data_IF_077045404442
#
_entry.id   IF_077045404442
#
_cell.length_a   1.000
_cell.length_b   1.000
_cell.length_c   1.000
_cell.angle_alpha   90.00
_cell.angle_beta   90.00
_cell.angle_gamma   90.00
#
_symmetry.space_group_name_H-M   'P 1'
#
loop_
_entity.id
_entity.type
_entity.pdbx_description
1 polymer ?
#
# COMPACT_ATOMS: atom_id res chain seq x y z
N UNK A 1 -61.12 38.00 -26.01
CA UNK A 1 -60.03 37.48 -25.80
C UNK A 1 -59.86 36.31 -24.67
N UNK A 2 -59.44 35.00 -24.63
CA UNK A 2 -59.64 33.90 -24.11
C UNK A 2 -58.11 33.82 -23.34
N UNK A 3 -58.61 33.87 -22.05
CA UNK A 3 -57.52 32.89 -21.50
C UNK A 3 -57.70 31.12 -21.56
N UNK A 4 -56.80 30.47 -22.02
CA UNK A 4 -56.88 29.38 -21.60
C UNK A 4 -56.08 29.04 -20.84
N UNK A 5 -56.87 28.58 -19.62
CA UNK A 5 -56.16 27.64 -18.68
C UNK A 5 -55.99 26.61 -18.92
N UNK A 6 -54.32 26.13 -19.46
CA UNK A 6 -54.14 24.57 -19.06
C UNK A 6 -53.67 23.73 -18.05
N UNK A 7 -55.02 23.48 -17.19
CA UNK A 7 -54.86 22.77 -16.23
C UNK A 7 -54.04 21.72 -16.54
N UNK A 8 -53.00 21.29 -15.66
CA UNK A 8 -51.89 20.49 -15.76
C UNK A 8 -52.21 19.50 -14.84
N UNK A 9 -52.71 18.33 -15.41
CA UNK A 9 -53.10 17.15 -14.46
C UNK A 9 -52.10 16.46 -13.99
N UNK A 10 -51.91 16.59 -12.76
CA UNK A 10 -50.65 16.18 -11.72
C UNK A 10 -51.12 14.81 -11.70
N UNK A 11 -50.91 13.49 -12.53
CA UNK A 11 -50.97 12.49 -12.52
C UNK A 11 -49.87 11.81 -11.41
N UNK A 12 -50.66 11.49 -9.99
CA UNK A 12 -49.75 10.96 -9.20
C UNK A 12 -49.35 9.75 -9.48
N UNK A 13 -48.17 9.30 -9.86
CA UNK A 13 -47.53 8.29 -10.05
C UNK A 13 -47.09 7.73 -8.95
N UNK A 14 -48.07 6.94 -7.98
CA UNK A 14 -47.76 6.27 -7.09
C UNK A 14 -47.16 5.44 -6.98
N UNK A 15 -45.91 5.29 -6.95
CA UNK A 15 -44.49 4.39 -7.17
C UNK A 15 -43.89 5.08 -5.90
N UNK A 16 -44.77 4.25 -4.59
CA UNK A 16 -44.40 3.99 -3.98
C UNK A 16 -43.10 2.76 -3.60
N UNK A 17 -42.05 3.77 -4.08
CA UNK A 17 -40.50 2.78 -4.33
C UNK A 17 -39.71 3.75 -2.66
N UNK A 18 -40.33 2.43 -1.44
CA UNK A 18 -40.13 3.08 -0.21
C UNK A 18 -38.78 2.83 -0.18
N UNK A 19 -38.20 3.86 0.71
CA UNK A 19 -36.81 3.62 0.67
C UNK A 19 -36.20 2.71 1.06
N UNK A 20 -36.99 1.47 2.10
CA UNK A 20 -36.85 -0.03 2.33
C UNK A 20 -35.98 -0.47 1.06
N UNK A 21 -37.12 -0.89 0.12
CA UNK A 21 -36.87 -1.24 -0.85
C UNK A 21 -35.54 -0.96 -1.93
N UNK A 22 -35.39 0.68 -1.98
CA UNK A 22 -34.02 1.17 -2.59
C UNK A 22 -32.78 0.75 -2.10
N UNK A 23 -32.38 0.94 -0.42
CA UNK A 23 -31.57 0.83 0.26
C UNK A 23 -31.11 -0.90 0.32
N UNK A 24 -32.36 -1.89 0.13
CA UNK A 24 -32.35 -2.95 0.01
C UNK A 24 -31.84 -3.48 -1.02
N UNK A 25 -31.77 -2.96 -2.31
CA UNK A 25 -31.62 -2.92 -3.56
C UNK A 25 -29.83 -3.08 -3.47
N UNK A 26 -29.56 -1.43 -2.89
CA UNK A 26 -28.13 -0.80 -2.56
C UNK A 26 -26.91 -1.59 -2.35
N UNK A 27 -27.96 -2.26 -1.10
CA UNK A 27 -26.88 -3.28 0.02
C UNK A 27 -26.03 -4.98 -0.63
N UNK A 28 -27.12 -4.97 -1.58
CA UNK A 28 -27.51 -6.12 -2.31
C UNK A 28 -28.19 -7.48 -1.72
N UNK A 29 -27.38 -8.93 -1.46
CA UNK A 29 -27.57 -9.54 -0.45
C UNK A 29 -27.01 -9.45 0.68
N UNK A 30 -27.79 -9.19 1.76
CA UNK A 30 -27.74 -8.62 2.80
C UNK A 30 -28.38 -9.66 4.03
N UNK A 31 -28.71 -11.26 3.18
CA UNK A 31 -28.95 -12.54 4.05
C UNK A 31 -28.25 -12.75 5.76
N UNK A 32 -28.64 -13.22 6.74
CA UNK A 32 -30.19 -13.37 6.54
C UNK A 32 -30.90 -11.50 7.05
N UNK A 33 -30.12 -10.76 6.88
CA UNK A 33 -30.71 -9.19 7.61
C UNK A 33 -31.88 -8.42 6.68
N UNK A 34 -32.54 -7.80 6.57
CA UNK A 34 -33.56 -7.26 5.87
C UNK A 34 -33.48 -5.66 6.01
N UNK A 35 -33.61 -4.77 5.28
CA UNK A 35 -33.92 -3.20 5.51
C UNK A 35 -35.25 -3.31 6.26
N UNK A 36 -35.42 -2.73 7.60
CA UNK A 36 -36.97 -2.42 8.19
C UNK A 36 -37.34 -1.32 8.07
N UNK A 37 -36.26 -0.24 8.31
CA UNK A 37 -36.65 0.89 8.42
C UNK A 37 -35.12 2.03 7.80
N UNK A 38 -35.99 3.31 7.52
CA UNK A 38 -34.96 4.09 6.83
C UNK A 38 -35.28 5.88 7.62
N UNK A 39 -34.13 6.46 8.17
CA UNK A 39 -34.30 7.23 8.82
C UNK A 39 -33.58 8.30 7.95
N UNK A 40 -34.03 9.40 7.99
CA UNK A 40 -33.30 10.65 7.31
C UNK A 40 -33.08 12.05 8.47
N UNK A 41 -32.18 12.58 9.08
CA UNK A 41 -31.47 13.19 9.10
C UNK A 41 -31.39 14.50 9.01
N UNK A 42 -31.93 15.85 8.54
CA UNK A 42 -31.44 16.69 7.64
C UNK A 42 -30.51 17.60 8.05
N UNK A 43 -31.24 17.99 9.29
CA UNK A 43 -30.21 18.92 9.94
C UNK A 43 -28.49 18.01 10.24
N UNK A 44 -28.72 16.87 10.55
CA UNK A 44 -27.39 16.03 11.08
C UNK A 44 -26.49 15.71 9.55
N UNK A 45 -27.01 16.13 8.67
CA UNK A 45 -26.61 15.27 7.48
C UNK A 45 -27.01 13.93 7.25
N UNK A 46 -27.18 13.18 7.54
CA UNK A 46 -27.19 11.54 8.16
C UNK A 46 -28.66 10.73 7.28
N UNK A 47 -28.31 9.84 6.94
CA UNK A 47 -29.19 8.63 6.96
C UNK A 47 -28.71 7.33 7.78
N UNK A 48 -29.97 6.67 8.58
CA UNK A 48 -29.73 5.52 9.51
C UNK A 48 -30.73 4.91 8.90
N UNK A 49 -30.03 3.64 8.42
CA UNK A 49 -30.76 2.22 7.76
C UNK A 49 -30.72 1.13 8.78
N UNK A 50 -31.98 0.66 9.39
CA UNK A 50 -32.26 0.05 10.42
C UNK A 50 -31.79 -1.16 9.59
N UNK A 51 -31.31 -2.25 9.69
CA UNK A 51 -31.36 -4.01 9.83
C UNK A 51 -32.04 -4.92 10.82
N UNK A 52 -32.79 -5.79 10.34
CA UNK A 52 -33.50 -6.72 11.26
C UNK A 52 -33.16 -8.04 10.80
N UNK A 53 -33.27 -8.78 11.56
CA UNK A 53 -33.44 -10.69 11.04
C UNK A 53 -34.82 -10.66 11.79
N UNK A 54 -34.94 -12.10 10.60
CA UNK A 54 -36.41 -12.87 10.88
C UNK A 54 -35.93 -13.67 12.29
N UNK A 55 -36.71 -13.80 12.80
CA UNK A 55 -36.79 -14.50 14.16
C UNK A 55 -36.36 -15.66 14.39
N UNK A 56 -36.72 -16.86 13.26
CA UNK A 56 -36.78 -18.19 13.20
C UNK A 56 -35.31 -18.10 12.29
N UNK A 57 -34.18 -17.35 12.32
CA UNK A 57 -32.69 -17.25 12.05
C UNK A 57 -31.63 -17.99 12.80
N UNK A 58 -31.20 -18.99 12.40
CA UNK A 58 -30.66 -20.39 12.96
C UNK A 58 -28.93 -19.94 12.93
N UNK A 59 -28.01 -19.93 13.82
CA UNK A 59 -27.28 -19.22 14.16
C UNK A 59 -25.54 -20.54 14.31
N UNK A 60 -24.86 -20.17 13.17
CA UNK A 60 -23.30 -20.77 13.93
C UNK A 60 -22.45 -20.08 14.50
N UNK A 61 -21.42 -20.85 15.18
CA UNK A 61 -20.36 -19.85 14.89
C UNK A 61 -19.15 -19.86 14.12
N UNK A 62 -19.03 -18.91 13.74
CA UNK A 62 -17.95 -18.14 12.78
C UNK A 62 -17.18 -19.57 12.54
N UNK A 63 -16.13 -19.98 13.71
CA UNK A 63 -15.00 -20.81 13.45
C UNK A 63 -15.21 -22.28 13.25
N UNK A 64 -16.05 -22.82 13.98
CA UNK A 64 -15.93 -24.26 14.09
C UNK A 64 -18.12 -24.48 13.15
N UNK A 65 -18.37 -23.57 12.47
CA UNK A 65 -19.60 -23.26 11.78
C UNK A 65 -20.62 -24.28 12.47
N UNK A 66 -20.44 -24.86 13.96
CA UNK A 66 -21.61 -25.80 14.57
C UNK A 66 -22.28 -24.83 14.80
N UNK A 67 -23.85 -25.19 15.09
CA UNK A 67 -25.04 -24.53 15.14
C UNK A 67 -24.87 -24.53 16.95
N UNK A 68 -25.77 -22.90 17.37
CA UNK A 68 -25.06 -22.14 18.22
C UNK A 68 -26.87 -21.36 18.69
N UNK A 69 -26.39 -21.41 20.33
CA UNK A 69 -27.44 -20.81 20.76
C UNK A 69 -27.17 -19.25 21.10
N UNK A 70 -28.03 -18.32 20.95
CA UNK A 70 -27.33 -16.88 20.99
C UNK A 70 -27.37 -17.17 22.44
N UNK A 71 -26.34 -16.32 23.33
CA UNK A 71 -25.77 -15.53 24.25
C UNK A 71 -26.68 -14.41 24.45
N UNK A 72 -26.55 -13.07 23.75
CA UNK A 72 -26.46 -11.82 23.44
C UNK A 72 -26.80 -11.34 22.87
N UNK A 73 -27.60 -10.32 22.53
CA UNK A 73 -27.40 -9.16 21.58
C UNK A 73 -26.28 -7.92 21.26
N UNK A 74 -26.00 -7.39 20.52
CA UNK A 74 -25.15 -6.43 20.32
C UNK A 74 -25.68 -5.64 19.07
N UNK A 75 -26.02 -4.05 19.46
CA UNK A 75 -26.51 -3.50 18.27
C UNK A 75 -24.90 -2.78 17.52
N UNK A 76 -24.88 -2.92 16.88
CA UNK A 76 -23.46 -2.35 16.12
C UNK A 76 -23.83 -1.30 15.50
N UNK A 77 -23.09 -0.42 14.54
CA UNK A 77 -23.02 0.87 13.18
C UNK A 77 -22.07 0.62 12.70
N UNK A 78 -22.64 0.86 11.29
CA UNK A 78 -21.15 0.86 9.75
C UNK A 78 -21.40 1.47 9.70
N UNK A 79 -20.24 2.52 9.08
CA UNK A 79 -20.16 3.75 8.15
C UNK A 79 -20.26 2.89 6.85
N UNK A 80 -21.16 3.37 5.98
CA UNK A 80 -21.93 3.30 4.52
C UNK A 80 -21.18 3.75 3.43
N UNK A 81 -21.33 4.34 2.63
CA UNK A 81 -20.98 5.03 0.97
C UNK A 81 -22.55 5.76 1.15
N UNK A 82 -21.71 7.16 1.23
CA UNK A 82 -22.98 8.29 1.54
C UNK A 82 -24.12 8.49 0.36
N UNK A 83 -25.22 8.72 1.30
CA UNK A 83 -26.01 8.89 0.17
C UNK A 83 -26.86 10.35 -0.35
N UNK A 84 -26.17 10.89 -1.55
CA UNK A 84 -26.13 12.34 -1.76
C UNK A 84 -25.69 13.23 -1.02
N UNK A 85 -24.95 13.11 -0.85
CA UNK A 85 -23.71 13.75 0.61
C UNK A 85 -24.49 13.79 1.96
N UNK A 86 -25.46 13.06 2.41
CA UNK A 86 -26.00 12.37 3.63
C UNK A 86 -25.16 10.88 4.22
N UNK A 87 -24.30 11.52 5.65
CA UNK A 87 -23.53 10.00 5.85
C UNK A 87 -24.42 8.77 5.83
N UNK A 88 -24.69 8.04 5.64
CA UNK A 88 -24.98 6.71 5.89
C UNK A 88 -24.37 5.72 6.59
N UNK A 89 -25.45 5.23 7.60
CA UNK A 89 -25.35 4.31 8.39
C UNK A 89 -25.88 3.35 8.46
N UNK A 90 -25.18 2.09 8.20
CA UNK A 90 -26.23 0.41 8.89
C UNK A 90 -26.15 0.57 10.59
N UNK A 91 -27.07 0.30 11.09
CA UNK A 91 -27.71 -0.15 12.26
C UNK A 91 -28.03 -1.65 12.31
N UNK A 92 -27.70 -2.80 13.00
CA UNK A 92 -28.55 -3.71 13.25
C UNK A 92 -27.59 -4.66 14.59
N UNK A 93 -28.77 -5.37 14.94
CA UNK A 93 -28.40 -6.49 15.96
C UNK A 93 -28.02 -7.68 15.61
N UNK A 94 -26.41 -7.68 16.60
CA UNK A 94 -25.96 -8.63 16.15
C UNK A 94 -25.73 -9.98 16.89
N UNK A 95 -26.16 -11.17 17.00
CA UNK A 95 -26.26 -11.83 18.30
C UNK A 95 -24.54 -12.23 17.87
N UNK A 96 -24.21 -12.73 19.53
CA UNK A 96 -23.54 -13.18 20.33
C UNK A 96 -23.52 -14.81 20.59
N UNK A 97 -22.92 -15.89 19.99
CA UNK A 97 -23.57 -17.26 20.08
C UNK A 97 -22.32 -17.68 21.14
N UNK A 98 -22.59 -18.54 21.83
CA UNK A 98 -21.45 -19.26 22.90
C UNK A 98 -21.23 -20.80 22.38
N UNK A 99 -20.01 -20.97 22.21
CA UNK A 99 -19.57 -21.94 21.34
C UNK A 99 -19.11 -22.80 22.68
N UNK A 100 -18.53 -24.20 22.75
CA UNK A 100 -18.24 -24.63 23.68
C UNK A 100 -16.55 -24.92 23.76
N UNK A 101 -15.82 -24.75 22.29
CA UNK A 101 -14.75 -25.04 21.70
C UNK A 101 -13.61 -23.52 21.68
N UNK A 102 -15.31 -22.18 21.06
CA UNK A 102 -14.72 -21.20 21.10
C UNK A 102 -15.29 -20.08 22.04
N UNK A 103 -15.85 -20.48 22.81
CA UNK A 103 -16.52 -19.53 24.04
C UNK A 103 -17.38 -18.29 23.23
N UNK A 104 -17.66 -17.08 23.78
CA UNK A 104 -18.37 -16.26 23.07
C UNK A 104 -18.05 -15.60 21.99
N UNK A 105 -18.72 -16.06 20.85
CA UNK A 105 -18.26 -15.40 19.54
C UNK A 105 -19.58 -14.44 18.92
N UNK A 106 -19.10 -13.28 18.26
CA UNK A 106 -19.73 -12.11 17.78
C UNK A 106 -19.97 -12.99 15.76
N UNK A 107 -21.27 -13.14 15.63
CA UNK A 107 -21.46 -13.51 14.32
C UNK A 107 -20.63 -12.95 13.23
N UNK A 108 -20.72 -12.53 12.49
CA UNK A 108 -19.82 -12.05 10.80
C UNK A 108 -21.42 -11.49 10.54
N UNK A 109 -21.35 -10.56 10.06
CA UNK A 109 -22.07 -10.16 9.04
C UNK A 109 -21.53 -9.63 7.80
N UNK A 110 -23.17 -9.72 6.42
CA UNK A 110 -22.10 -10.24 5.64
C UNK A 110 -21.46 -8.40 4.74
N UNK A 111 -22.13 -7.30 5.41
CA UNK A 111 -21.06 -6.42 4.82
C UNK A 111 -20.26 -5.85 5.25
N UNK A 112 -19.63 -5.88 6.02
CA UNK A 112 -18.45 -6.03 6.74
C UNK A 112 -17.41 -7.81 7.43
N UNK A 113 -16.30 -6.61 7.42
CA UNK A 113 -15.12 -7.65 8.14
C UNK A 113 -14.83 -7.74 9.57
N UNK A 114 -15.04 -8.85 10.14
CA UNK A 114 -14.57 -8.44 11.36
C UNK A 114 -15.19 -7.89 12.22
N UNK A 115 -14.59 -7.15 12.77
CA UNK A 115 -14.73 -5.93 13.89
C UNK A 115 -14.48 -4.18 13.44
N UNK A 116 -14.66 -5.02 11.93
CA UNK A 116 -14.73 -3.39 11.04
C UNK A 116 -15.93 -2.16 11.47
N UNK A 117 -15.32 -0.82 11.96
CA UNK A 117 -16.85 -0.35 11.74
C UNK A 117 -17.28 0.34 10.34
N UNK A 118 -16.53 -0.18 9.41
CA UNK A 118 -16.98 0.37 7.68
C UNK A 118 -17.52 -1.03 6.77
N UNK A 119 -18.33 -0.43 6.06
CA UNK A 119 -18.97 -1.65 4.63
C UNK A 119 -17.86 -2.24 4.05
N UNK A 120 -17.87 -2.86 3.45
CA UNK A 120 -16.73 -3.71 2.51
C UNK A 120 -17.15 -2.60 1.05
N UNK A 121 -17.53 -1.93 1.29
CA UNK A 121 -18.19 -0.81 -0.50
C UNK A 121 -17.71 0.53 0.24
N UNK A 122 -17.58 0.94 1.83
CA UNK A 122 -17.22 2.11 1.99
C UNK A 122 -15.65 1.97 2.26
N UNK A 123 -14.70 0.68 2.45
CA UNK A 123 -13.42 0.36 2.41
C UNK A 123 -13.13 0.26 1.25
N UNK A 124 -13.74 -0.40 0.32
CA UNK A 124 -12.90 0.00 -1.21
C UNK A 124 -13.22 1.16 -1.61
N UNK A 125 -13.95 2.08 -1.62
CA UNK A 125 -13.78 3.59 -1.92
C UNK A 125 -13.05 4.11 -1.29
N UNK A 126 -12.14 3.89 0.03
CA UNK A 126 -11.70 4.65 1.02
C UNK A 126 -10.15 4.04 0.87
N UNK A 127 -10.05 2.78 0.11
CA UNK A 127 -8.44 2.39 -0.66
C UNK A 127 -8.62 3.56 -1.72
N UNK A 128 -9.49 3.43 -2.68
CA UNK A 128 -8.99 4.30 -3.66
C UNK A 128 -8.88 5.47 -3.68
N UNK A 129 -9.40 6.15 -2.75
CA UNK A 129 -8.87 7.50 -2.14
C UNK A 129 -7.68 7.39 -1.60
N UNK A 130 -7.20 6.55 -0.78
CA UNK A 130 -5.91 6.68 0.11
C UNK A 130 -4.89 6.04 -0.80
N UNK A 131 -5.28 5.39 -2.35
CA UNK A 131 -3.97 5.66 -3.77
C UNK A 131 -3.76 6.60 -3.85
N UNK A 132 -4.92 7.91 -3.98
CA UNK A 132 -4.67 8.90 -4.68
C UNK A 132 -4.27 9.77 -3.79
N UNK A 133 -4.02 10.01 -2.44
CA UNK A 133 -3.45 11.17 -1.65
C UNK A 133 -2.83 10.61 -0.39
N UNK A 134 -2.26 11.23 0.21
CA UNK A 134 -1.93 10.78 1.37
C UNK A 134 -2.56 10.73 2.67
N UNK A 135 -2.78 9.38 3.28
CA UNK A 135 -3.75 9.13 4.66
C UNK A 135 -4.25 10.35 5.44
N UNK A 136 -3.63 11.69 5.99
CA UNK A 136 -4.42 12.34 6.86
C UNK A 136 -5.07 13.70 5.67
N UNK A 137 -4.72 13.68 4.38
CA UNK A 137 -5.89 14.13 3.06
C UNK A 137 -7.66 13.12 2.75
N UNK A 138 -7.15 11.87 2.89
CA UNK A 138 -7.72 11.09 2.98
C UNK A 138 -9.03 10.57 3.62
N UNK A 139 -8.30 11.00 5.13
CA UNK A 139 -9.64 11.26 6.20
C UNK A 139 -9.93 11.99 6.05
N UNK A 140 -9.63 13.26 6.03
CA UNK A 140 -10.18 14.08 5.53
C UNK A 140 -11.53 14.76 4.21
N UNK A 141 -11.26 13.87 3.21
CA UNK A 141 -12.29 13.36 2.26
C UNK A 141 -13.16 12.81 2.81
N UNK A 142 -12.77 11.61 3.25
CA UNK A 142 -13.49 10.59 3.42
C UNK A 142 -14.61 10.80 4.98
N UNK A 143 -14.52 11.80 5.85
CA UNK A 143 -14.92 12.38 6.94
C UNK A 143 -14.59 11.46 8.04
N UNK A 144 -13.56 10.94 8.27
CA UNK A 144 -13.06 10.07 9.16
C UNK A 144 -12.20 10.54 9.94
N UNK A 145 -11.53 9.61 11.01
CA UNK A 145 -10.14 9.98 11.75
C UNK A 145 -9.44 8.98 11.21
N UNK A 146 -7.88 9.89 10.75
CA UNK A 146 -6.73 9.53 10.61
C UNK A 146 -6.25 8.19 11.22
N UNK A 147 -6.80 7.58 12.49
CA UNK A 147 -6.26 6.00 12.72
C UNK A 147 -7.64 5.12 12.02
N UNK A 148 -8.43 5.65 11.69
CA UNK A 148 -9.72 4.82 11.20
C UNK A 148 -9.19 4.35 9.73
N UNK A 149 -8.78 5.83 8.79
CA UNK A 149 -8.14 6.14 7.20
C UNK A 149 -6.98 5.02 7.50
N UNK A 150 -5.60 4.91 8.40
CA UNK A 150 -4.69 4.18 8.46
C UNK A 150 -5.57 2.70 8.90
N UNK A 151 -6.14 2.44 9.58
CA UNK A 151 -6.62 0.64 10.35
C UNK A 151 -7.13 -0.08 8.74
N UNK A 152 -8.27 1.27 7.78
CA UNK A 152 -8.56 0.57 6.42
C UNK A 152 -7.14 0.12 5.60
N UNK A 153 -6.05 0.55 5.48
CA UNK A 153 -4.93 0.88 4.43
C UNK A 153 -4.64 -0.47 5.67
N UNK A 154 -4.36 -0.71 6.35
CA UNK A 154 -3.53 -1.75 6.72
C UNK A 154 -4.49 -2.98 6.82
N UNK A 155 -5.65 -2.97 6.90
CA UNK A 155 -6.43 -4.07 6.52
C UNK A 155 -6.19 -4.41 4.90
N UNK A 156 -6.29 -3.47 4.53
CA UNK A 156 -5.96 -4.12 2.96
C UNK A 156 -4.70 -4.02 2.30
N UNK A 157 -3.68 -3.32 3.11
CA UNK A 157 -2.15 -4.19 2.82
C UNK A 157 -2.24 -5.72 3.14
N UNK A 158 -2.68 -6.38 4.25
CA UNK A 158 -2.85 -7.27 5.08
C UNK A 158 -3.56 -8.42 3.70
N UNK A 159 -4.71 -7.87 3.35
CA UNK A 159 -5.69 -8.34 2.35
C UNK A 159 -5.01 -8.74 1.04
N UNK A 160 -3.90 -7.92 0.93
CA UNK A 160 -2.85 -7.90 -0.47
C UNK A 160 -2.11 -9.15 -0.46
N UNK A 161 -1.09 -8.77 0.98
CA UNK A 161 -0.28 -9.84 1.20
C UNK A 161 -0.32 -11.06 1.23
N UNK A 162 -1.59 -11.88 1.64
CA UNK A 162 -2.28 -12.72 2.23
C UNK A 162 -2.29 -13.48 0.56
N UNK A 163 -2.87 -12.98 -0.30
CA UNK A 163 -2.94 -12.82 -1.53
C UNK A 163 -2.47 -13.63 -2.85
N UNK A 164 -0.89 -12.70 -2.15
CA UNK A 164 0.41 -12.86 -3.10
C UNK A 164 0.58 -14.10 -3.37
N UNK A 165 0.93 -14.30 -4.98
CA UNK A 165 1.33 -15.73 -5.66
C UNK A 165 2.57 -15.21 -5.78
N UNK A 166 3.80 -16.22 -5.34
CA UNK A 166 5.18 -15.84 -5.74
C UNK A 166 6.07 -17.03 -6.38
N UNK A 167 5.19 -18.23 -6.97
CA UNK A 167 5.35 -18.96 -8.02
C UNK A 167 6.23 -18.57 -9.22
N UNK A 168 6.59 -17.42 -9.61
CA UNK A 168 7.04 -17.00 -10.14
C UNK A 168 8.65 -16.41 -10.25
N UNK A 169 8.69 -16.30 -8.55
CA UNK A 169 10.42 -15.34 -8.57
C UNK A 169 11.29 -16.00 -8.38
N UNK A 170 12.08 -15.36 -9.58
CA UNK A 170 13.15 -16.38 -9.63
C UNK A 170 14.66 -14.79 -9.42
N UNK A 171 14.01 -13.65 -9.31
CA UNK A 171 15.00 -12.45 -9.41
C UNK A 171 14.50 -11.56 -8.69
N UNK A 172 15.22 -11.18 -7.13
CA UNK A 172 15.05 -10.41 -6.78
C UNK A 172 15.99 -8.85 -6.50
N UNK A 173 15.69 -7.97 -6.26
CA UNK A 173 16.96 -6.51 -6.05
C UNK A 173 16.49 -6.28 -4.59
N UNK A 174 17.82 -5.86 -3.91
CA UNK A 174 17.72 -5.64 -2.76
C UNK A 174 18.44 -4.50 -2.47
N UNK A 175 17.89 -3.58 -1.77
CA UNK A 175 18.23 -2.05 -1.51
C UNK A 175 17.92 -1.44 -0.09
N UNK A 176 18.84 -0.53 0.24
CA UNK A 176 18.91 0.07 1.53
C UNK A 176 18.58 1.87 1.43
N UNK A 177 17.59 1.98 1.83
CA UNK A 177 16.77 3.41 2.21
C UNK A 177 16.84 3.44 3.65
N UNK A 178 17.24 5.11 3.71
CA UNK A 178 17.35 5.97 5.25
C UNK A 178 16.00 6.17 5.34
N UNK A 179 15.36 6.33 6.21
CA UNK A 179 13.77 6.79 6.44
C UNK A 179 13.78 7.98 7.81
N UNK A 180 14.80 8.11 8.23
CA UNK A 180 15.01 8.86 9.17
C UNK A 180 16.33 10.13 9.10
N UNK A 181 15.91 10.83 10.17
CA UNK A 181 17.41 11.69 10.26
C UNK A 181 18.58 10.91 10.96
N UNK A 182 19.55 10.56 10.28
CA UNK A 182 20.36 9.83 11.56
C UNK A 182 20.77 8.19 10.78
N UNK A 183 21.34 7.80 11.63
CA UNK A 183 21.55 6.34 10.86
C UNK A 183 20.09 5.08 10.73
N UNK A 184 18.81 5.50 10.76
CA UNK A 184 17.91 4.73 10.64
C UNK A 184 17.76 4.18 9.19
N UNK A 185 17.87 2.87 8.80
CA UNK A 185 17.92 2.40 7.38
C UNK A 185 16.76 1.06 7.79
N UNK A 186 16.53 1.26 6.49
CA UNK A 186 15.64 -0.30 6.26
C UNK A 186 16.10 -0.93 4.75
N UNK A 187 15.96 -2.36 4.48
CA UNK A 187 16.28 -3.13 4.01
C UNK A 187 15.01 -3.51 3.15
N UNK A 188 15.29 -3.49 1.21
CA UNK A 188 13.86 -2.69 0.99
C UNK A 188 14.32 -4.10 -0.25
N UNK A 189 13.21 -5.44 0.01
CA UNK A 189 13.57 -6.83 -1.03
C UNK A 189 12.15 -6.07 -1.98
N UNK A 190 13.11 -6.12 -3.44
CA UNK A 190 11.85 -6.11 -4.37
C UNK A 190 11.85 -6.98 -6.02
N UNK A 191 10.77 -7.51 -6.31
CA UNK A 191 11.33 -8.58 -7.26
C UNK A 191 9.94 -7.98 -8.27
N UNK A 192 10.36 -8.93 -9.85
CA UNK A 192 9.39 -8.95 -10.61
C UNK A 192 8.34 -9.79 -10.78
N UNK A 193 7.07 -9.56 -10.21
CA UNK A 193 5.98 -10.43 -10.18
C UNK A 193 5.10 -10.02 -11.55
N UNK A 194 4.30 -10.72 -12.34
CA UNK A 194 3.67 -10.83 -13.59
C UNK A 194 4.15 -9.31 -14.59
N UNK A 195 5.39 -9.51 -14.65
CA UNK A 195 6.27 -8.62 -15.31
C UNK A 195 6.24 -6.81 -14.80
N UNK A 196 5.71 -7.06 -13.55
CA UNK A 196 5.20 -5.82 -13.07
C UNK A 196 7.05 -5.53 -11.76
N UNK A 197 7.61 -4.50 -11.53
CA UNK A 197 8.22 -4.18 -9.90
C UNK A 197 7.37 -4.44 -8.81
N UNK A 198 7.68 -5.30 -7.45
CA UNK A 198 6.84 -5.13 -6.48
C UNK A 198 7.77 -5.32 -5.47
N UNK A 199 7.74 -4.60 -4.27
CA UNK A 199 7.88 -4.54 -3.00
C UNK A 199 7.57 -5.75 -2.66
N UNK A 200 8.08 -6.76 -1.77
CA UNK A 200 8.15 -8.27 -1.27
C UNK A 200 8.12 -8.37 -0.08
N UNK A 201 9.30 -7.56 0.68
CA UNK A 201 9.90 -7.47 1.91
C UNK A 201 10.46 -5.68 2.25
N UNK A 202 10.22 -5.74 3.66
CA UNK A 202 10.88 -4.75 4.22
C UNK A 202 11.22 -4.99 5.77
N UNK A 203 12.47 -4.81 5.87
CA UNK A 203 13.09 -5.49 7.01
C UNK A 203 13.83 -4.42 7.71
N UNK A 204 14.19 -4.14 9.16
CA UNK A 204 14.64 -2.75 9.77
C UNK A 204 15.84 -3.19 9.33
N UNK A 205 16.80 -2.35 10.15
CA UNK A 205 18.28 -1.65 9.48
C UNK A 205 18.69 -2.10 8.03
N UNK A 206 20.27 -2.11 8.22
CA UNK A 206 21.14 -2.38 6.86
C UNK A 206 21.98 -3.33 7.11
N UNK A 207 21.70 -4.79 6.24
CA UNK A 207 22.64 -5.68 7.17
C UNK A 207 22.13 -7.38 6.52
N UNK A 208 22.62 -7.87 6.81
CA UNK A 208 22.29 -9.57 6.96
C UNK A 208 20.62 -9.77 8.08
N UNK A 209 20.73 -9.18 9.33
CA UNK A 209 19.41 -8.90 9.71
C UNK A 209 18.20 -8.51 8.95
N UNK A 210 18.23 -7.34 8.68
CA UNK A 210 17.22 -6.94 7.33
C UNK A 210 16.53 -7.46 6.17
N UNK A 211 17.76 -8.71 5.87
CA UNK A 211 17.40 -9.39 4.46
C UNK A 211 17.35 -10.37 5.25
N UNK A 212 17.69 -11.06 6.32
CA UNK A 212 17.64 -12.73 6.67
C UNK A 212 16.17 -12.76 6.83
N UNK A 213 15.14 -11.86 7.30
CA UNK A 213 13.76 -12.50 7.48
C UNK A 213 13.12 -12.39 6.24
N UNK A 214 13.61 -11.81 5.35
CA UNK A 214 12.57 -11.94 3.71
C UNK A 214 13.24 -13.53 3.49
N UNK A 215 14.46 -13.84 3.27
CA UNK A 215 14.48 -15.23 3.31
C UNK A 215 14.03 -16.36 4.18
N UNK A 216 14.01 -15.92 5.27
CA UNK A 216 13.32 -17.30 6.37
C UNK A 216 12.13 -16.95 6.44
N UNK A 217 11.11 -16.25 5.39
CA UNK A 217 9.62 -15.68 4.93
C UNK A 217 9.31 -16.46 3.78
N UNK A 218 10.64 -16.40 2.81
CA UNK A 218 10.21 -17.09 1.58
C UNK A 218 10.48 -18.45 1.77
N UNK A 219 11.36 -18.98 2.84
CA UNK A 219 11.31 -20.42 3.19
C UNK A 219 11.74 -20.87 1.84
N UNK A 220 12.92 -22.13 2.25
CA UNK A 220 13.36 -23.35 1.45
C UNK A 220 13.29 -23.19 0.18
N UNK A 221 12.22 -23.49 -0.14
CA UNK A 221 11.30 -24.04 -1.53
C UNK A 221 11.45 -22.79 -2.23
N UNK A 222 10.89 -21.36 -1.97
CA UNK A 222 10.83 -20.12 -2.51
C UNK A 222 12.56 -19.74 -2.74
N UNK A 223 13.31 -19.84 -1.60
CA UNK A 223 14.92 -19.66 -2.04
C UNK A 223 15.59 -20.30 -2.92
N UNK A 224 15.32 -21.87 -3.31
CA UNK A 224 15.94 -22.59 -4.01
C UNK A 224 15.46 -21.87 -5.77
N UNK A 225 14.18 -21.43 -6.03
CA UNK A 225 13.25 -20.82 -6.73
C UNK A 225 14.53 -19.34 -7.43
N UNK A 226 15.07 -19.00 -6.54
CA UNK A 226 15.96 -17.72 -6.36
C UNK A 226 17.21 -17.77 -7.53
N UNK A 227 17.19 -17.54 -8.93
CA UNK A 227 18.35 -17.63 -10.11
C UNK A 227 19.32 -16.50 -9.67
N UNK A 228 19.35 -15.11 -9.21
CA UNK A 228 19.72 -14.38 -9.62
C UNK A 228 19.11 -13.21 -8.68
N UNK A 229 20.30 -12.40 -7.91
CA UNK A 229 20.10 -11.30 -6.83
C UNK A 229 20.82 -10.31 -6.93
N UNK A 230 20.32 -9.09 -7.34
CA UNK A 230 20.90 -7.71 -7.49
C UNK A 230 21.03 -6.78 -6.18
N UNK A 231 22.04 -6.47 -6.17
CA UNK A 231 22.43 -5.84 -4.50
C UNK A 231 23.23 -4.69 -4.56
N UNK A 232 23.76 -3.84 -3.67
CA UNK A 232 25.15 -2.92 -3.11
C UNK A 232 26.15 -3.91 -3.12
N UNK A 233 27.41 -3.27 -3.61
CA UNK A 233 28.73 -4.22 -3.07
C UNK A 233 28.56 -4.72 -1.18
N UNK A 234 27.71 -4.34 -0.25
CA UNK A 234 27.93 -4.79 0.82
C UNK A 234 28.32 -5.89 1.04
N UNK A 235 28.75 -6.82 1.49
CA UNK A 235 29.49 -8.07 2.61
C UNK A 235 28.41 -8.68 2.95
N UNK A 236 27.23 -7.61 4.12
CA UNK A 236 26.28 -8.41 4.55
C UNK A 236 25.30 -8.90 3.68
N UNK A 237 24.98 -8.14 2.65
CA UNK A 237 23.97 -9.19 1.78
C UNK A 237 24.21 -10.32 1.09
N UNK A 238 25.16 -10.02 0.60
CA UNK A 238 26.43 -11.30 0.15
C UNK A 238 26.11 -12.27 1.14
N UNK A 239 26.56 -12.32 2.33
CA UNK A 239 26.98 -13.29 3.19
C UNK A 239 25.57 -13.54 2.98
N UNK A 240 24.58 -12.90 3.61
CA UNK A 240 23.08 -13.79 3.25
C UNK A 240 22.42 -14.44 2.21
N UNK A 241 23.00 -13.86 1.15
CA UNK A 241 21.84 -14.37 0.26
C UNK A 241 23.01 -15.84 0.08
N UNK A 242 23.97 -15.60 -0.31
CA UNK A 242 25.28 -16.89 -0.05
C UNK A 242 24.49 -18.49 0.90
N UNK A 243 23.73 -17.54 2.16
CA UNK A 243 23.89 -18.82 3.23
C UNK A 243 22.64 -19.02 2.89
N UNK A 244 21.53 -18.62 1.94
CA UNK A 244 19.98 -18.99 1.56
C UNK A 244 19.54 -19.02 0.38
N UNK A 245 20.37 -18.52 -0.57
CA UNK A 245 20.31 -18.97 -2.04
C UNK A 245 22.10 -19.24 -2.36
N UNK A 246 22.83 -20.11 -2.10
CA UNK A 246 23.98 -20.17 -2.62
C UNK A 246 23.54 -20.85 -4.11
N UNK A 247 23.04 -20.99 -4.58
CA UNK A 247 22.73 -21.03 -6.25
C UNK A 247 22.67 -19.97 -6.97
N UNK A 248 22.15 -18.79 -6.52
CA UNK A 248 21.94 -17.34 -7.37
C UNK A 248 23.20 -16.75 -7.45
N UNK A 249 22.94 -16.17 -8.98
CA UNK A 249 24.10 -15.26 -8.97
C UNK A 249 23.92 -13.82 -8.42
N UNK A 250 25.16 -13.66 -7.60
CA UNK A 250 24.92 -12.33 -7.72
C UNK A 250 25.12 -11.28 -8.38
N UNK A 251 24.75 -9.61 -8.82
CA UNK A 251 24.26 -9.40 -9.55
C UNK A 251 24.87 -7.74 -9.01
N UNK A 252 25.70 -7.12 -8.93
CA UNK A 252 26.04 -5.41 -8.67
C UNK A 252 25.46 -4.77 -9.12
N UNK A 253 25.06 -4.10 -8.34
CA UNK A 253 23.73 -2.63 -8.75
C UNK A 253 24.80 -1.30 -9.97
N UNK A 254 24.75 -1.21 -11.17
CA UNK A 254 25.53 -0.42 -12.16
C UNK A 254 25.74 0.79 -11.02
N UNK A 255 24.76 1.63 -10.91
CA UNK A 255 24.44 2.89 -10.36
C UNK A 255 26.07 3.25 -9.14
N UNK A 256 25.91 1.81 -7.94
CA UNK A 256 27.16 2.17 -6.69
C UNK A 256 28.24 1.55 -7.75
N UNK A 257 28.38 0.65 -8.67
CA UNK A 257 29.51 1.02 -9.64
C UNK A 257 30.24 2.34 -9.59
N UNK A 258 29.04 2.96 -10.35
CA UNK A 258 29.71 4.41 -11.29
C UNK A 258 29.95 5.25 -10.24
N UNK A 259 29.49 5.04 -8.80
CA UNK A 259 29.62 6.48 -8.10
C UNK A 259 30.86 5.95 -7.27
N UNK A 260 31.42 4.59 -7.33
CA UNK A 260 32.73 4.06 -6.46
C UNK A 260 33.56 4.92 -7.48
N UNK A 261 33.69 4.63 -8.75
CA UNK A 261 34.45 4.80 -10.24
C UNK A 261 34.54 6.58 -9.74
N UNK A 262 33.09 6.99 -9.85
CA UNK A 262 33.30 8.41 -10.22
C UNK A 262 34.04 9.42 -8.90
N UNK A 263 34.11 8.73 -7.75
CA UNK A 263 34.49 8.43 -5.95
C UNK A 263 35.90 8.84 -6.78
N UNK A 264 36.61 7.55 -7.30
CA UNK A 264 38.09 7.55 -7.25
C UNK A 264 38.49 8.65 -8.39
N UNK A 265 37.69 8.67 -9.07
CA UNK A 265 38.36 9.85 -10.47
C UNK A 265 38.28 11.18 -9.82
N UNK A 266 37.46 11.62 -8.98
CA UNK A 266 37.34 12.77 -8.08
C UNK A 266 38.36 12.84 -6.75
N UNK A 267 39.00 11.37 -6.42
CA UNK A 267 40.18 11.49 -5.15
C UNK A 267 41.42 11.67 -5.90
N UNK A 268 41.58 11.29 -6.94
CA UNK A 268 42.57 11.50 -8.15
C UNK A 268 42.69 12.79 -8.59
N UNK A 269 42.16 13.18 -8.80
CA UNK A 269 41.98 14.68 -9.22
C UNK A 269 41.57 15.77 -8.18
N UNK A 270 41.39 15.44 -6.46
CA UNK A 270 41.89 16.11 -5.63
C UNK A 270 43.51 16.17 -5.20
N UNK A 271 43.98 14.72 -5.27
CA UNK A 271 44.84 14.78 -4.52
C UNK A 271 46.01 14.97 -5.90
N UNK A 272 46.17 15.47 -7.52
CA UNK A 272 46.64 15.77 -8.42
C UNK A 272 46.69 17.39 -8.48
N UNK A 273 45.46 17.99 -7.84
CA UNK A 273 44.84 19.44 -7.28
C UNK A 273 45.82 19.81 -6.18
N UNK A 274 46.68 19.06 -5.14
CA UNK A 274 46.92 19.42 -4.13
C UNK A 274 48.55 18.89 -4.06
N UNK A 275 49.22 18.21 -4.48
CA UNK A 275 50.51 17.88 -4.83
C UNK A 275 50.92 18.09 -6.12
N UNK A 276 50.40 18.63 -7.26
CA UNK A 276 50.62 19.16 -8.72
C UNK A 276 51.07 20.61 -8.50
N UNK A 277 52.20 20.96 -9.48
CA UNK A 277 52.38 22.49 -9.67
C UNK A 277 51.22 23.30 -9.27
N UNK A 278 51.69 24.85 -9.48
CA UNK A 278 50.55 25.74 -9.32
C UNK A 278 49.83 25.79 -10.65
N UNK A 279 50.21 25.67 -11.73
CA UNK A 279 49.35 25.24 -13.08
C UNK A 279 48.64 24.29 -13.33
N UNK A 280 49.29 22.88 -12.67
CA UNK A 280 47.71 21.70 -12.31
C UNK A 280 47.25 22.42 -11.62
N UNK A 281 46.76 23.10 -9.99
CA UNK A 281 46.34 23.16 -9.66
C UNK A 281 45.15 24.56 -10.17
N UNK A 282 45.43 25.42 -10.87
CA UNK A 282 44.57 26.73 -11.75
C UNK A 282 44.29 25.45 -12.37
N UNK A 283 44.34 24.75 -13.20
CA UNK A 283 43.92 23.37 -14.43
C UNK A 283 42.68 23.23 -13.96
N UNK A 284 43.02 22.38 -12.93
CA UNK A 284 41.73 21.39 -12.46
C UNK A 284 40.55 22.28 -11.74
N UNK A 285 40.68 23.84 -11.42
CA UNK A 285 40.09 24.37 -10.71
C UNK A 285 38.49 24.08 -11.93
N UNK A 286 37.31 23.80 -10.85
CA UNK A 286 35.49 23.46 -11.39
C UNK A 286 36.28 22.45 -12.53
N UNK A 287 36.68 21.59 -12.73
CA UNK A 287 36.92 20.38 -13.84
C UNK A 287 35.93 18.87 -13.35
N UNK A 288 35.69 18.96 -12.22
CA UNK A 288 34.94 17.67 -11.87
C UNK A 288 34.44 17.05 -12.55
N UNK A 289 33.05 17.79 -12.62
CA UNK A 289 32.04 17.55 -13.90
C UNK A 289 32.86 16.67 -15.39
N UNK A 290 33.54 17.17 -15.83
CA UNK A 290 34.00 17.25 -16.89
C UNK A 290 35.11 15.53 -17.27
N UNK A 291 35.40 15.48 -15.44
CA UNK A 291 36.11 14.22 -15.48
C UNK A 291 35.02 12.66 -15.27
N UNK A 292 33.80 13.35 -14.89
CA UNK A 292 32.65 12.64 -14.63
C UNK A 292 31.71 12.09 -15.72
N UNK A 293 31.99 12.94 -16.80
CA UNK A 293 30.78 12.74 -18.36
C UNK A 293 31.69 11.75 -18.45
N UNK A 294 31.24 10.38 -19.31
CA UNK A 294 31.55 10.08 -20.71
C UNK A 294 32.04 10.96 -21.73
N UNK A 295 32.83 10.63 -22.61
CA UNK A 295 33.35 11.50 -23.54
C UNK A 295 32.71 11.54 -24.77
N UNK A 296 31.38 10.93 -24.69
CA UNK A 296 30.62 11.08 -25.84
C UNK A 296 29.09 11.91 -25.13
N UNK A 297 29.46 12.34 -24.22
CA UNK A 297 28.19 13.14 -23.17
C UNK A 297 28.78 14.60 -23.00
N UNK A 298 30.14 14.91 -23.03
CA UNK A 298 31.21 15.48 -22.57
C UNK A 298 30.21 16.70 -23.33
N UNK A 299 29.43 18.17 -23.01
CA UNK A 299 29.40 19.15 -23.21
C UNK A 299 30.12 19.91 -24.59
N UNK A 300 29.48 20.54 -25.47
CA UNK A 300 30.81 21.17 -26.57
C UNK A 300 31.67 22.17 -25.74
N UNK A 301 30.76 22.84 -25.28
CA UNK A 301 31.31 24.49 -24.12
C UNK A 301 32.55 23.94 -23.24
N UNK A 302 32.87 22.56 -22.99
CA UNK A 302 33.79 21.77 -22.28
C UNK A 302 34.99 21.09 -22.91
N UNK A 303 34.53 20.64 -24.31
CA UNK A 303 35.41 19.45 -24.86
C UNK A 303 36.53 20.45 -25.22
N UNK A 304 37.00 21.78 -25.38
CA UNK A 304 38.07 22.26 -26.00
C UNK A 304 39.20 22.41 -24.55
N UNK A 305 38.40 22.78 -23.19
CA UNK A 305 39.19 22.76 -22.12
C UNK A 305 39.49 21.17 -21.77
N UNK A 306 38.57 20.18 -22.01
CA UNK A 306 39.19 18.76 -21.96
C UNK A 306 40.09 18.32 -22.45
N UNK A 307 40.40 18.41 -23.98
CA UNK A 307 41.29 18.27 -24.48
C UNK A 307 42.63 18.60 -24.14
N UNK A 308 42.94 19.96 -23.60
CA UNK A 308 44.16 20.42 -22.78
C UNK A 308 44.38 19.61 -21.74
N UNK A 309 43.25 19.57 -20.85
CA UNK A 309 43.19 18.66 -19.33
C UNK A 309 44.42 16.97 -19.84
N UNK A 310 43.79 16.50 -20.87
CA UNK A 310 44.15 15.12 -21.12
C UNK A 310 45.37 15.52 -21.65
N UNK A 311 45.85 16.05 -22.55
CA UNK A 311 47.01 16.91 -23.08
C UNK A 311 48.32 16.96 -21.67
N UNK A 312 47.96 17.38 -21.01
CA UNK A 312 48.58 18.05 -19.72
C UNK A 312 49.22 16.71 -19.17
N UNK A 313 50.62 17.44 -18.68
CA UNK A 313 51.44 15.91 -17.44
C UNK A 313 50.21 15.42 -16.13
N UNK A 314 49.34 15.41 -16.38
CA UNK A 314 48.74 15.05 -15.23
C UNK A 314 48.96 13.51 -15.03
N UNK A 315 49.11 12.48 -13.73
CA UNK A 315 48.94 11.52 -13.64
C UNK A 315 48.14 10.55 -13.58
#
# INVERSE_FOLDING_TARGET
RREQNAAFSTGCYDHDMKDITLYQQILGDTSPWTVNDVQMDVALQTVVVHLTLPPETVWACPLCRGRMHIKAWRTRRWRHLDSCQFKTMLEGAVPVVECPEHGAQTVQVPWAEGSSRFTMLFERFAIEVLLACPVAKAATLLDISWDQADGIKQRAVQRGLSRRQLSDLDYVCVDEKAVGNGHDYITVVTGVIEGKPKVLHIGDGKGEEGLNGFWEWLGPEGCRGITAVSMDMGRSYQKSTRKYCPQAELIFDPFHIMKMLNKAVDDVRRLESVTGSNANRESLKKTRQMWLWGEENLPERHAGRFELLKASTLK
#
